data_IF_609363495556
#
_entry.id   IF_609363495556
#
_cell.length_a   1.000
_cell.length_b   1.000
_cell.length_c   1.000
_cell.angle_alpha   90.00
_cell.angle_beta   90.00
_cell.angle_gamma   90.00
#
_symmetry.space_group_name_H-M   'P 1'
#
loop_
_entity.id
_entity.type
_entity.pdbx_description
1 polymer ?
#
# COMPACT_ATOMS: atom_id res chain seq x y z
N UNK A 1 -13.61 17.02 -12.05
CA UNK A 1 -14.33 17.11 -11.22
C UNK A 1 -13.34 17.23 -10.82
N UNK A 2 -14.17 18.05 -10.27
CA UNK A 2 -13.32 18.66 -10.05
C UNK A 2 -12.21 17.80 -9.63
N UNK A 3 -11.39 18.51 -8.97
CA UNK A 3 -10.54 17.67 -8.12
C UNK A 3 -11.10 17.39 -7.00
N UNK A 4 -11.21 15.81 -6.64
CA UNK A 4 -11.78 15.14 -5.64
C UNK A 4 -10.75 15.59 -4.56
N UNK A 5 -10.80 16.43 -3.47
CA UNK A 5 -9.85 16.52 -2.76
C UNK A 5 -9.54 15.33 -1.82
N UNK A 6 -8.68 14.83 -1.39
CA UNK A 6 -7.63 13.94 -0.91
C UNK A 6 -8.64 13.74 0.17
N UNK A 7 -8.88 12.76 1.21
CA UNK A 7 -9.57 12.51 2.03
C UNK A 7 -8.07 11.79 3.02
N UNK A 8 -7.83 12.89 3.69
CA UNK A 8 -6.76 12.09 5.03
C UNK A 8 -5.49 12.57 4.03
N UNK A 9 -4.68 11.55 4.55
CA UNK A 9 -3.02 11.67 3.78
C UNK A 9 -2.48 10.73 2.67
N UNK A 10 -2.17 11.38 1.48
CA UNK A 10 -1.42 10.44 0.89
C UNK A 10 -0.63 9.12 1.08
N UNK A 11 -1.18 8.36 0.34
CA UNK A 11 -0.71 6.77 1.35
C UNK A 11 -0.12 6.43 -0.29
N UNK A 12 1.24 5.94 -0.37
CA UNK A 12 2.10 5.35 -1.65
C UNK A 12 2.22 3.97 -1.74
N UNK A 13 2.14 3.58 -2.09
CA UNK A 13 2.67 1.79 -1.85
C UNK A 13 3.84 1.37 -3.21
N UNK A 14 5.25 1.20 -2.98
CA UNK A 14 6.08 1.11 -3.91
C UNK A 14 6.18 -0.59 -3.74
N UNK A 15 6.62 -1.36 -4.75
CA UNK A 15 6.84 -2.70 -5.18
C UNK A 15 8.15 -3.01 -4.69
N UNK A 16 8.88 -3.71 -3.36
CA UNK A 16 10.02 -4.23 -3.60
C UNK A 16 10.53 -4.92 -3.87
N UNK A 17 9.67 -6.41 -3.95
CA UNK A 17 10.17 -7.28 -4.84
C UNK A 17 9.21 -7.81 -4.79
N UNK A 18 9.55 -9.02 -5.82
CA UNK A 18 8.57 -9.34 -6.31
C UNK A 18 9.58 -11.47 -5.94
N UNK A 19 8.97 -12.30 -5.61
CA UNK A 19 8.91 -13.34 -6.17
C UNK A 19 8.20 -14.41 -6.89
N UNK A 20 8.77 -14.49 -7.88
CA UNK A 20 8.20 -15.25 -8.79
C UNK A 20 7.19 -14.23 -9.79
N UNK A 21 6.31 -14.06 -10.33
CA UNK A 21 5.34 -13.32 -11.03
C UNK A 21 4.10 -12.58 -10.48
N UNK A 22 4.20 -11.68 -10.95
CA UNK A 22 3.04 -10.87 -10.38
C UNK A 22 1.73 -10.71 -11.31
N UNK A 23 0.58 -11.47 -10.74
CA UNK A 23 -0.45 -11.85 -11.57
C UNK A 23 -1.37 -10.47 -12.05
N UNK A 24 -0.84 -9.37 -11.15
CA UNK A 24 -1.42 -7.92 -11.73
C UNK A 24 -0.76 -7.69 -12.39
N UNK A 25 0.37 -7.84 -12.65
CA UNK A 25 1.31 -7.11 -13.83
C UNK A 25 2.48 -6.06 -13.11
N UNK A 26 2.56 -6.22 -11.97
CA UNK A 26 3.33 -5.19 -10.78
C UNK A 26 4.63 -5.51 -11.40
N UNK A 27 5.80 -4.62 -11.51
CA UNK A 27 7.16 -4.96 -11.34
C UNK A 27 7.71 -3.93 -9.58
N UNK A 28 8.98 -4.34 -9.76
CA UNK A 28 9.38 -3.65 -8.66
C UNK A 28 10.37 -2.41 -9.06
N UNK A 29 9.61 -1.78 -7.91
CA UNK A 29 10.07 -0.25 -8.34
C UNK A 29 8.71 0.35 -8.93
N UNK A 30 7.71 -0.06 -8.80
CA UNK A 30 6.59 0.85 -9.12
C UNK A 30 5.73 1.44 -8.13
N UNK A 31 5.56 2.54 -8.43
CA UNK A 31 4.70 3.18 -6.85
C UNK A 31 3.15 3.58 -7.06
N UNK A 32 2.60 3.67 -6.25
CA UNK A 32 1.08 3.52 -6.87
C UNK A 32 0.26 3.58 -5.60
N UNK A 33 -0.26 5.30 -6.49
CA UNK A 33 -1.10 5.82 -5.09
C UNK A 33 -2.21 5.00 -4.63
N UNK A 34 -2.71 4.77 -3.57
CA UNK A 34 -3.51 3.74 -2.53
C UNK A 34 -4.26 4.37 -1.35
N UNK A 35 -5.92 4.14 -1.43
CA UNK A 35 -6.33 4.62 -0.88
C UNK A 35 -7.37 4.11 -0.32
N UNK A 36 -8.75 4.49 0.48
CA UNK A 36 -9.68 3.96 0.99
C UNK A 36 -10.57 3.81 -0.66
N UNK A 37 -10.46 4.65 -1.26
CA UNK A 37 -11.46 4.41 -2.61
C UNK A 37 -10.86 3.71 -3.60
N UNK A 38 -10.02 3.40 -3.63
CA UNK A 38 -8.71 3.18 -4.95
C UNK A 38 -7.70 2.06 -4.92
N UNK A 39 -7.91 0.65 -5.27
CA UNK A 39 -6.98 -0.11 -5.34
C UNK A 39 -5.48 0.21 -5.38
N UNK A 40 -5.75 1.44 -6.88
CA UNK A 40 -4.36 1.82 -7.99
C UNK A 40 -4.01 0.64 -8.54
N UNK A 41 -4.67 -0.12 -9.12
CA UNK A 41 -4.57 -1.84 -9.67
C UNK A 41 -4.01 -2.67 -9.30
N UNK A 42 -3.80 -2.62 -7.78
CA UNK A 42 -3.97 -3.78 -7.19
C UNK A 42 -4.17 -5.68 -7.17
N UNK A 43 -4.04 -6.23 -7.14
CA UNK A 43 -5.47 -7.30 -7.39
C UNK A 43 -6.05 -7.43 -6.44
N UNK A 44 -7.19 -8.03 -6.66
CA UNK A 44 -8.16 -7.64 -4.62
C UNK A 44 -8.11 -8.22 -4.25
N UNK A 45 -7.33 -9.41 -3.77
CA UNK A 45 -6.66 -10.26 -3.12
C UNK A 45 -5.94 -8.91 -2.22
N UNK A 46 -4.64 -8.86 -2.81
CA UNK A 46 -3.47 -8.10 -2.35
C UNK A 46 -4.22 -6.82 -1.83
N UNK A 47 -5.19 -5.64 -2.44
CA UNK A 47 -5.68 -4.66 -1.52
C UNK A 47 -6.87 -5.32 -0.81
N UNK A 48 -7.50 -5.98 -0.57
CA UNK A 48 -8.35 -6.75 0.85
C UNK A 48 -7.24 -6.84 1.90
N UNK A 49 -5.95 -7.42 1.64
CA UNK A 49 -5.45 -7.31 2.87
C UNK A 49 -5.29 -6.50 3.49
N UNK A 50 -4.48 -5.40 2.73
CA UNK A 50 -3.63 -4.24 2.95
C UNK A 50 -4.72 -2.91 3.18
N UNK A 51 -6.21 -3.37 2.69
CA UNK A 51 -7.12 -2.08 2.90
C UNK A 51 -7.10 -1.83 4.49
N UNK A 52 -7.01 -2.13 5.98
CA UNK A 52 -6.79 -1.96 7.32
C UNK A 52 -5.75 -1.09 7.14
N UNK A 53 -3.94 -1.70 6.41
CA UNK A 53 -3.49 -0.70 6.93
C UNK A 53 -3.23 0.77 6.24
N UNK A 54 -3.80 0.34 4.85
CA UNK A 54 -3.94 1.82 4.17
C UNK A 54 -5.13 2.66 4.68
N UNK A 55 -6.01 2.69 5.27
CA UNK A 55 -6.84 3.15 6.16
C UNK A 55 -6.42 3.46 7.27
N UNK A 56 -5.48 2.47 7.92
CA UNK A 56 -5.12 3.42 9.00
C UNK A 56 -4.16 4.43 9.04
N UNK A 57 -3.15 4.37 7.68
CA UNK A 57 -2.37 5.16 7.79
C UNK A 57 -3.17 6.35 6.77
N UNK A 58 -4.27 6.36 6.13
CA UNK A 58 -4.59 7.46 5.07
C UNK A 58 -5.69 8.08 6.22
N UNK A 59 -6.13 7.65 7.52
CA UNK A 59 -6.18 8.61 8.17
C UNK A 59 -5.95 9.07 9.82
N UNK A 60 -4.17 8.69 9.53
CA UNK A 60 -3.15 9.46 10.45
C UNK A 60 -2.86 8.13 11.61
N UNK A 61 -3.46 6.94 11.72
CA UNK A 61 -3.10 5.99 12.47
C UNK A 61 -1.96 5.62 12.74
N UNK A 62 -1.62 4.69 13.30
CA UNK A 62 -0.06 4.26 13.39
C UNK A 62 0.04 2.88 13.89
N UNK A 63 0.75 2.17 14.11
CA UNK A 63 1.41 1.27 14.86
C UNK A 63 2.81 2.05 15.81
N UNK A 64 2.84 1.31 16.92
CA UNK A 64 3.45 2.11 18.17
C UNK A 64 4.85 2.59 17.73
N UNK A 65 5.59 3.55 17.74
CA UNK A 65 6.63 4.32 17.18
C UNK A 65 7.86 3.49 17.62
N UNK A 66 7.57 2.37 19.07
CA UNK A 66 8.85 1.07 19.22
C UNK A 66 9.01 0.04 17.88
N UNK A 67 8.11 0.02 17.01
CA UNK A 67 7.70 -0.74 16.24
C UNK A 67 8.46 -0.21 14.67
N UNK A 68 9.24 1.08 14.69
CA UNK A 68 9.42 1.62 13.75
C UNK A 68 9.16 2.83 12.98
N UNK A 69 9.00 3.36 12.00
CA UNK A 69 8.52 4.63 11.74
C UNK A 69 7.12 4.27 11.14
N UNK A 70 6.53 5.28 12.12
CA UNK A 70 4.71 4.96 12.31
C UNK A 70 4.31 5.43 10.66
N UNK A 71 4.77 6.07 9.67
CA UNK A 71 4.38 6.39 8.47
C UNK A 71 4.76 5.18 7.28
N UNK A 72 5.53 4.69 7.75
CA UNK A 72 6.24 3.29 6.97
C UNK A 72 5.58 1.79 7.14
N UNK A 73 4.91 1.23 6.27
CA UNK A 73 4.86 -0.30 6.72
C UNK A 73 4.96 -1.35 5.66
N UNK A 74 5.83 -2.26 5.98
CA UNK A 74 6.32 -3.25 4.74
C UNK A 74 5.22 -4.56 4.77
N UNK A 75 4.41 -4.88 3.75
CA UNK A 75 3.56 -6.28 3.97
C UNK A 75 3.64 -6.92 2.74
N UNK A 76 3.21 -8.17 2.99
CA UNK A 76 3.28 -9.00 1.76
C UNK A 76 2.40 -9.43 1.12
N UNK A 77 2.39 -9.81 -0.18
CA UNK A 77 1.22 -10.65 -0.56
C UNK A 77 1.12 -11.54 0.14
N UNK A 78 -0.79 -12.48 0.05
CA UNK A 78 -0.87 -13.44 0.24
C UNK A 78 -0.21 -14.81 -0.64
N UNK A 79 -0.20 -14.30 -1.53
CA UNK A 79 0.49 -15.90 -2.86
C UNK A 79 1.71 -16.17 -2.69
N UNK A 80 1.46 -17.41 -1.91
CA UNK A 80 2.90 -17.74 -1.64
C UNK A 80 3.49 -18.05 -2.50
N UNK A 81 3.30 -18.55 -3.93
CA UNK A 81 4.03 -19.01 -4.61
C UNK A 81 4.70 -17.77 -5.86
N UNK A 82 3.83 -16.37 -5.72
CA UNK A 82 4.40 -15.27 -6.29
C UNK A 82 4.27 -14.02 -5.55
N UNK A 83 4.97 -14.40 -4.58
CA UNK A 83 5.08 -13.10 -3.36
C UNK A 83 5.37 -11.78 -3.67
N UNK A 84 4.62 -11.14 -3.57
CA UNK A 84 5.04 -9.69 -4.03
C UNK A 84 5.16 -8.47 -2.05
N UNK A 85 6.20 -7.90 -2.15
CA UNK A 85 6.44 -7.42 -0.54
C UNK A 85 6.26 -5.55 -1.85
N UNK A 86 5.62 -5.18 -0.67
CA UNK A 86 5.03 -3.55 -0.96
C UNK A 86 5.42 -3.02 0.51
N UNK A 87 5.79 -2.03 0.21
CA UNK A 87 6.09 -0.46 1.39
C UNK A 87 4.76 0.38 0.92
N UNK A 88 4.29 0.35 1.76
CA UNK A 88 3.24 1.56 2.21
C UNK A 88 3.50 2.53 2.96
N UNK A 89 3.36 3.96 2.02
CA UNK A 89 4.28 5.22 2.80
C UNK A 89 2.83 6.40 3.02
N UNK A 90 3.10 6.80 4.54
CA UNK A 90 1.82 8.07 4.09
C UNK A 90 2.93 9.17 3.88
N UNK A 91 2.58 9.73 2.75
CA UNK A 91 3.00 10.63 2.66
C UNK A 91 2.65 12.36 3.59
N UNK A 92 3.32 12.85 3.78
CA UNK A 92 3.17 14.02 5.05
C UNK A 92 3.40 15.31 4.12
N UNK A 93 2.35 16.91 4.22
CA UNK A 93 2.98 17.09 3.66
C UNK A 93 2.78 18.61 4.55
#
# INVERSE_FOLDING_TARGET
MAEQERLGYQVVGTIKAIKGYCSAGHNVGDQIELSSHSSGGLCGFFYHDLFPYIVMLQFGGSFPPDWGDPDVLELDCMDKYNLATIELKRVRE
#
